data_IF_355641788337
#
_entry.id   IF_355641788337
#
_cell.length_a   1.000
_cell.length_b   1.000
_cell.length_c   1.000
_cell.angle_alpha   90.00
_cell.angle_beta   90.00
_cell.angle_gamma   90.00
#
_symmetry.space_group_name_H-M   'P 1'
#
loop_
_entity.id
_entity.type
_entity.pdbx_description
1 polymer ?
#
# COMPACT_ATOMS: atom_id res chain seq x y z
N UNK A 1 1.69 -0.49 0.10
CA UNK A 1 3.39 -0.80 0.27
C UNK A 1 3.10 -1.43 1.94
N UNK A 2 2.91 -2.97 2.56
CA UNK A 2 2.87 -3.27 3.36
C UNK A 2 4.10 -2.95 4.61
N UNK A 3 4.53 -2.11 5.31
CA UNK A 3 5.73 -2.23 5.91
C UNK A 3 5.06 -1.50 7.02
N UNK A 4 4.09 -1.16 7.23
CA UNK A 4 2.87 -0.09 8.37
C UNK A 4 1.63 -0.98 9.13
N UNK A 5 1.80 -2.19 8.95
CA UNK A 5 0.52 -3.27 9.35
C UNK A 5 0.47 -3.31 10.93
N UNK A 6 1.75 -2.66 11.79
CA UNK A 6 1.52 -2.70 13.26
C UNK A 6 1.57 -1.20 13.47
N UNK A 7 2.32 -0.05 12.74
CA UNK A 7 2.28 1.14 12.67
C UNK A 7 0.24 1.34 12.67
N UNK A 8 -0.10 1.25 12.08
CA UNK A 8 -2.29 1.11 11.59
C UNK A 8 -2.68 0.28 12.28
N UNK A 9 -2.45 -0.86 12.96
CA UNK A 9 -3.05 -1.54 14.06
C UNK A 9 -2.83 -1.13 15.53
N UNK A 10 -1.57 -0.70 15.87
CA UNK A 10 -1.40 0.13 16.70
C UNK A 10 -2.11 1.58 17.15
N UNK A 11 -2.14 2.26 16.05
CA UNK A 11 -3.40 3.40 15.48
C UNK A 11 -4.73 3.28 15.41
N UNK A 12 -5.36 1.92 15.28
CA UNK A 12 -6.78 1.93 15.47
C UNK A 12 -6.75 1.44 16.72
N UNK A 13 -5.66 1.56 17.79
CA UNK A 13 -5.50 0.85 19.34
C UNK A 13 -5.76 2.03 19.69
N UNK A 14 -5.55 3.38 19.56
CA UNK A 14 -5.01 4.30 20.14
C UNK A 14 -3.95 4.85 20.57
N UNK A 15 -3.04 3.81 21.08
CA UNK A 15 -1.68 3.81 22.02
C UNK A 15 -0.51 4.29 21.82
N UNK A 16 -0.61 4.85 20.21
CA UNK A 16 0.66 4.98 19.66
C UNK A 16 1.62 5.84 20.58
N UNK A 17 1.62 6.79 21.48
CA UNK A 17 2.49 7.75 21.88
C UNK A 17 3.37 6.83 23.22
N UNK A 18 2.37 5.74 23.85
CA UNK A 18 2.68 5.18 24.70
C UNK A 18 3.39 4.16 24.16
N UNK A 19 3.45 3.37 22.95
CA UNK A 19 4.51 2.52 22.34
C UNK A 19 5.90 3.22 21.37
N UNK A 20 5.36 4.44 20.73
CA UNK A 20 6.57 4.97 20.09
C UNK A 20 7.04 6.45 20.63
N UNK A 21 8.01 5.94 21.21
CA UNK A 21 8.67 7.15 21.99
C UNK A 21 10.13 6.54 22.16
N UNK A 22 10.59 7.64 22.38
CA UNK A 22 12.73 7.06 22.66
C UNK A 22 12.73 6.31 24.00
N UNK A 23 13.68 5.24 23.59
CA UNK A 23 13.72 4.27 24.70
C UNK A 23 12.54 3.13 25.12
N UNK A 24 11.39 3.21 24.10
CA UNK A 24 10.61 2.19 24.34
C UNK A 24 11.15 0.77 24.30
N UNK A 25 9.87 0.05 24.50
CA UNK A 25 10.60 -1.84 24.94
C UNK A 25 10.03 -2.15 23.55
N UNK A 26 8.97 -1.68 22.98
CA UNK A 26 8.16 -1.77 21.49
C UNK A 26 8.68 -2.36 20.25
N UNK A 27 9.53 -3.13 20.44
CA UNK A 27 10.79 -3.54 19.80
C UNK A 27 10.54 -3.28 18.35
N UNK A 28 9.13 -4.23 17.81
CA UNK A 28 8.38 -4.83 16.78
C UNK A 28 7.93 -3.13 16.18
N UNK A 29 7.16 -2.35 16.70
CA UNK A 29 6.26 -1.62 16.03
C UNK A 29 7.45 -0.36 15.54
N UNK A 30 8.76 -0.18 16.50
CA UNK A 30 9.59 0.75 16.42
C UNK A 30 10.59 0.04 15.35
N UNK A 31 10.48 -1.23 14.85
CA UNK A 31 11.47 -1.95 13.80
C UNK A 31 10.33 -1.07 12.07
N UNK A 32 8.50 -1.10 12.59
CA UNK A 32 8.02 -1.14 11.67
C UNK A 32 8.06 0.86 11.27
N UNK A 33 8.15 1.08 12.21
CA UNK A 33 7.90 2.91 12.05
C UNK A 33 9.65 3.12 11.15
N UNK A 34 10.49 2.23 11.65
CA UNK A 34 12.15 2.44 10.94
C UNK A 34 12.01 2.67 9.91
N UNK A 35 11.25 1.04 9.50
CA UNK A 35 11.42 0.71 8.16
C UNK A 35 10.49 1.75 7.39
N UNK A 36 9.32 1.76 7.49
CA UNK A 36 8.22 3.11 7.23
C UNK A 36 8.63 4.49 6.63
N UNK A 37 9.64 5.01 7.74
CA UNK A 37 10.50 6.11 7.43
C UNK A 37 11.45 6.03 6.60
N UNK A 38 12.59 4.74 5.98
CA UNK A 38 13.43 4.55 5.54
C UNK A 38 12.69 4.27 3.59
N UNK A 39 11.62 4.01 3.65
CA UNK A 39 10.72 3.52 2.24
C UNK A 39 10.35 5.15 2.12
N UNK A 40 10.09 6.52 2.84
CA UNK A 40 9.85 7.60 2.63
C UNK A 40 11.16 8.27 2.76
N UNK A 41 12.46 8.01 2.53
CA UNK A 41 13.46 8.46 1.87
C UNK A 41 14.09 9.10 3.37
N UNK A 42 13.57 8.42 4.71
CA UNK A 42 14.77 9.13 5.71
C UNK A 42 15.91 8.27 6.08
N UNK A 43 16.49 7.44 4.93
CA UNK A 43 17.85 6.94 5.11
C UNK A 43 19.18 7.63 5.71
N UNK A 44 19.48 8.71 5.60
CA UNK A 44 20.46 9.33 6.21
C UNK A 44 20.23 9.63 7.96
N UNK A 45 18.71 10.05 7.86
CA UNK A 45 18.68 10.43 9.74
C UNK A 45 18.48 9.14 10.27
N UNK A 46 18.27 7.86 9.77
CA UNK A 46 18.15 6.80 10.21
C UNK A 46 19.52 6.22 10.81
N UNK A 47 20.27 7.18 9.69
CA UNK A 47 21.86 6.51 9.79
C UNK A 47 21.42 4.90 9.24
N UNK A 48 20.91 4.79 8.34
CA UNK A 48 20.22 3.24 7.82
C UNK A 48 21.54 1.87 7.51
N UNK A 49 22.71 2.77 6.79
CA UNK A 49 23.72 1.56 6.64
C UNK A 49 24.39 1.23 7.64
N UNK A 50 24.42 1.87 8.78
CA UNK A 50 25.10 1.42 10.35
C UNK A 50 23.89 0.63 11.14
N UNK A 51 22.80 1.24 11.14
CA UNK A 51 21.87 0.71 12.51
C UNK A 51 20.78 -0.25 11.50
N UNK A 52 20.39 -0.44 10.48
CA UNK A 52 19.37 -0.64 9.72
C UNK A 52 18.04 -0.14 10.12
N UNK A 53 16.77 -1.22 10.69
CA UNK A 53 15.49 -1.59 11.23
C UNK A 53 16.20 -2.15 12.73
N UNK A 54 16.75 -1.42 13.35
CA UNK A 54 17.25 -2.22 14.56
C UNK A 54 16.08 -2.20 16.05
N UNK A 55 15.11 -1.68 15.51
CA UNK A 55 14.37 -2.15 16.88
C UNK A 55 14.14 -0.65 18.02
N UNK A 56 15.19 0.15 17.51
CA UNK A 56 15.76 0.69 19.31
C UNK A 56 15.52 2.38 18.57
N UNK A 57 14.43 2.77 19.71
CA UNK A 57 13.90 4.11 19.49
C UNK A 57 15.18 5.14 19.76
N UNK A 58 16.32 5.36 19.40
CA UNK A 58 17.62 6.20 19.81
C UNK A 58 17.61 7.48 18.72
N UNK A 59 18.47 7.94 19.36
CA UNK A 59 18.93 8.97 18.55
C UNK A 59 18.78 8.92 16.81
N UNK A 60 18.77 8.54 16.16
CA UNK A 60 18.54 7.91 14.66
C UNK A 60 17.12 7.70 14.35
N UNK A 61 16.80 7.47 15.21
CA UNK A 61 14.66 7.49 15.10
C UNK A 61 14.23 8.71 15.44
N UNK A 62 14.80 9.51 16.79
CA UNK A 62 14.02 10.43 17.31
C UNK A 62 14.98 11.16 15.59
N UNK A 63 15.62 11.54 15.23
CA UNK A 63 16.07 12.31 14.15
C UNK A 63 14.77 12.00 12.43
N UNK A 64 15.01 11.18 12.47
CA UNK A 64 13.86 10.43 11.33
C UNK A 64 12.52 11.15 11.38
N UNK A 65 11.88 10.51 12.42
CA UNK A 65 10.57 11.53 12.84
C UNK A 65 10.66 12.81 12.82
N UNK A 66 11.41 13.26 13.49
CA UNK A 66 11.61 14.77 13.62
C UNK A 66 11.76 15.89 12.21
N UNK A 67 12.70 14.89 11.29
CA UNK A 67 12.58 15.21 10.03
C UNK A 67 11.67 14.99 9.47
N UNK A 68 10.94 14.16 9.55
CA UNK A 68 9.64 13.58 9.15
C UNK A 68 8.59 14.24 8.80
N UNK A 69 8.54 15.00 10.49
CA UNK A 69 7.23 15.87 10.86
C UNK A 69 7.60 17.49 10.51
N UNK A 70 8.94 17.83 10.37
CA UNK A 70 9.55 18.92 9.47
C UNK A 70 8.93 18.69 8.37
N UNK A 71 9.16 18.02 7.23
CA UNK A 71 8.77 17.92 6.01
C UNK A 71 7.59 17.96 5.85
N UNK A 72 6.43 17.50 6.84
CA UNK A 72 5.40 17.44 6.94
C UNK A 72 4.52 18.60 7.10
N UNK A 73 5.25 19.72 7.38
CA UNK A 73 4.51 21.10 8.47
C UNK A 73 4.45 20.60 9.67
N UNK A 74 4.97 20.04 10.84
CA UNK A 74 4.10 19.61 11.80
C UNK A 74 5.65 19.37 12.91
N UNK A 75 5.19 19.87 13.97
CA UNK A 75 6.58 20.58 14.75
C UNK A 75 6.57 19.94 16.00
N UNK A 76 7.77 18.79 15.87
CA UNK A 76 8.13 17.77 16.92
C UNK A 76 9.55 17.92 17.12
N UNK A 77 10.06 17.66 18.64
CA UNK A 77 11.39 16.87 18.86
C UNK A 77 11.75 15.97 18.56
N UNK A 78 10.79 15.10 17.86
CA UNK A 78 11.26 13.45 17.45
C UNK A 78 10.72 12.07 18.43
N UNK A 79 11.14 12.96 19.55
CA UNK A 79 11.25 11.87 21.01
C UNK A 79 9.89 11.30 21.11
N UNK A 80 8.78 11.24 20.35
CA UNK A 80 8.01 10.19 20.64
C UNK A 80 7.07 11.05 19.26
N UNK A 81 6.19 9.97 18.85
CA UNK A 81 4.65 9.94 17.73
C UNK A 81 4.03 10.25 18.04
N UNK A 82 3.20 11.22 17.93
CA UNK A 82 1.58 11.50 18.16
C UNK A 82 0.73 10.75 17.08
N UNK A 83 -0.55 10.35 17.38
CA UNK A 83 -1.26 9.93 17.02
C UNK A 83 -1.57 10.56 15.31
N UNK A 84 -1.92 11.91 15.73
CA UNK A 84 -1.45 12.84 14.39
C UNK A 84 -0.29 12.19 13.39
N UNK A 85 0.68 12.65 13.97
CA UNK A 85 1.80 11.98 13.23
C UNK A 85 1.68 10.87 12.58
N UNK A 86 1.03 9.72 13.24
CA UNK A 86 1.60 8.20 12.97
C UNK A 86 0.55 7.98 11.54
N UNK A 87 -0.25 8.61 11.68
CA UNK A 87 -1.55 8.64 10.82
C UNK A 87 -0.94 9.72 9.19
N UNK A 88 -0.35 10.89 9.38
CA UNK A 88 0.53 11.32 8.72
C UNK A 88 1.36 10.48 7.89
N UNK A 89 1.97 9.79 8.56
CA UNK A 89 3.79 8.54 8.12
C UNK A 89 2.82 7.57 7.38
N UNK A 90 1.60 6.86 7.69
CA UNK A 90 1.07 5.89 7.40
C UNK A 90 0.25 6.35 5.98
N UNK A 91 -0.74 7.84 6.08
CA UNK A 91 -0.71 8.33 4.69
C UNK A 91 0.04 8.61 3.72
N UNK A 92 1.06 9.54 3.90
CA UNK A 92 2.33 9.46 3.20
C UNK A 92 3.28 8.06 2.55
N UNK A 93 2.98 7.16 3.28
CA UNK A 93 3.89 5.63 2.84
C UNK A 93 2.92 4.71 2.13
N UNK A 94 1.86 5.10 1.84
CA UNK A 94 0.31 4.19 1.50
C UNK A 94 0.71 5.26 -0.10
N UNK A 95 0.75 6.08 0.08
CA UNK A 95 0.53 6.90 -1.32
C UNK A 95 2.38 6.24 -2.45
N UNK A 96 3.01 6.33 -1.55
CA UNK A 96 4.22 5.96 -2.27
C UNK A 96 4.69 5.38 -3.39
N UNK A 97 3.61 3.83 -3.40
CA UNK A 97 4.03 3.17 -4.57
C UNK A 97 3.31 3.94 -5.89
N UNK A 98 2.37 4.84 -5.76
CA UNK A 98 1.54 5.66 -6.83
C UNK A 98 2.61 7.07 -7.32
N UNK A 99 3.25 7.43 -6.06
CA UNK A 99 4.59 8.05 -6.68
C UNK A 99 5.44 7.50 -7.59
N UNK A 100 5.78 6.11 -7.44
CA UNK A 100 7.01 5.58 -7.86
C UNK A 100 6.64 5.41 -9.70
N UNK A 101 4.90 5.23 -9.60
CA UNK A 101 4.47 5.11 -10.98
C UNK A 101 4.40 6.62 -11.84
N UNK A 102 4.40 7.77 -10.99
CA UNK A 102 4.46 8.85 -12.04
C UNK A 102 6.11 9.30 -11.94
N UNK A 103 6.84 9.13 -11.19
CA UNK A 103 8.29 9.04 -11.40
C UNK A 103 8.82 7.80 -12.63
N UNK A 104 8.67 6.68 -12.78
CA UNK A 104 8.93 6.14 -13.55
C UNK A 104 7.96 6.45 -15.14
N UNK A 105 6.92 7.24 -14.75
CA UNK A 105 6.36 7.96 -16.12
C UNK A 105 7.37 8.93 -16.69
N UNK A 106 7.75 9.51 -15.59
CA UNK A 106 8.64 10.79 -15.70
C UNK A 106 10.07 10.90 -16.25
N UNK A 107 10.69 9.72 -16.18
CA UNK A 107 11.94 8.89 -16.75
C UNK A 107 11.61 8.03 -17.82
N UNK A 108 10.16 7.69 -18.46
CA UNK A 108 10.21 7.37 -19.29
C UNK A 108 10.14 7.81 -20.45
N UNK A 109 10.99 7.44 -22.05
CA UNK A 109 10.41 7.83 -22.95
C UNK A 109 9.23 8.15 -23.52
N UNK A 110 8.63 9.40 -23.82
CA UNK A 110 7.76 9.55 -23.41
C UNK A 110 6.74 10.22 -25.03
N UNK A 111 7.49 9.59 -25.92
CA UNK A 111 6.94 9.44 -27.16
C UNK A 111 5.47 8.66 -27.27
N UNK A 112 5.04 8.24 -26.28
CA UNK A 112 3.78 7.55 -26.50
C UNK A 112 3.14 8.58 -25.30
N UNK A 113 1.91 8.66 -26.35
CA UNK A 113 0.83 9.73 -24.80
C UNK A 113 0.41 8.60 -23.46
N UNK A 114 0.27 9.20 -22.51
CA UNK A 114 0.34 8.41 -21.25
C UNK A 114 -1.35 9.20 -21.08
N UNK A 115 -2.60 8.62 -20.61
CA UNK A 115 -3.48 9.28 -20.14
C UNK A 115 -4.32 8.85 -18.51
N UNK A 116 -4.49 9.75 -17.45
CA UNK A 116 -4.87 9.75 -16.23
C UNK A 116 -5.97 8.93 -16.13
N UNK A 117 -7.21 9.41 -17.17
CA UNK A 117 -8.01 8.45 -17.28
C UNK A 117 -8.36 7.12 -17.71
N UNK A 118 -7.04 6.94 -18.22
CA UNK A 118 -6.45 5.52 -18.18
C UNK A 118 -5.50 4.41 -17.59
N UNK A 119 -6.03 5.28 -16.73
CA UNK A 119 -4.87 5.00 -15.20
C UNK A 119 -5.77 3.73 -14.53
N UNK A 120 -5.01 2.94 -13.69
CA UNK A 120 -6.05 1.91 -12.79
C UNK A 120 -6.51 2.58 -11.62
N UNK A 121 -7.73 1.72 -11.27
CA UNK A 121 -7.73 2.83 -10.23
C UNK A 121 -7.15 2.83 -8.80
N UNK A 122 -6.47 2.38 -8.14
CA UNK A 122 -4.56 2.97 -7.45
C UNK A 122 -4.05 4.05 -7.57
N UNK A 123 -3.85 3.99 -8.92
CA UNK A 123 -3.05 5.02 -9.62
C UNK A 123 -3.97 6.31 -9.43
N UNK A 124 -5.28 6.18 -10.09
CA UNK A 124 -6.00 7.35 -9.47
C UNK A 124 -6.61 7.91 -8.41
N UNK A 125 -6.85 6.84 -7.61
CA UNK A 125 -6.98 7.00 -6.16
C UNK A 125 -6.09 8.03 -5.48
N UNK A 126 -4.60 7.65 -5.83
CA UNK A 126 -3.28 8.67 -5.16
C UNK A 126 -3.26 9.80 -5.91
N UNK A 127 -4.11 10.21 -7.35
CA UNK A 127 -3.86 11.09 -7.60
C UNK A 127 -4.95 12.37 -6.46
N UNK A 128 -5.54 11.36 -6.29
CA UNK A 128 -7.30 12.23 -5.69
C UNK A 128 -6.92 12.41 -4.52
N UNK A 129 -5.77 11.72 -3.22
CA UNK A 129 -5.74 11.75 -2.42
C UNK A 129 -4.58 12.96 -2.03
N UNK A 130 -3.79 12.92 -3.50
CA UNK A 130 -2.83 13.93 -2.90
C UNK A 130 -3.19 15.83 -3.38
N UNK A 131 -3.96 15.13 -4.68
CA UNK A 131 -4.86 16.77 -4.76
C UNK A 131 -5.84 17.08 -3.48
N UNK A 132 -6.30 15.86 -3.45
CA UNK A 132 -7.07 16.26 -1.46
C UNK A 132 -6.34 16.96 -0.70
N UNK A 133 -4.60 16.55 -0.52
CA UNK A 133 -3.85 17.01 0.61
C UNK A 133 -3.24 18.01 0.48
N UNK A 134 -3.16 18.75 -1.19
CA UNK A 134 -2.80 19.97 -1.42
C UNK A 134 -3.52 21.06 -1.73
N UNK A 135 -4.70 20.66 -1.39
CA UNK A 135 -5.95 21.79 -1.30
C UNK A 135 -7.21 21.89 -2.08
N UNK A 136 -7.01 20.74 -3.29
CA UNK A 136 -8.11 20.43 -4.28
C UNK A 136 -9.20 20.36 -3.96
N UNK A 137 -9.31 19.54 -3.05
CA UNK A 137 -10.78 18.94 -2.15
C UNK A 137 -11.86 19.23 -2.32
N UNK A 138 -12.05 20.18 -2.57
CA UNK A 138 -13.65 20.85 -3.20
C UNK A 138 -13.84 20.56 -4.60
N UNK A 139 -12.72 20.93 -5.14
CA UNK A 139 -13.03 20.55 -6.97
C UNK A 139 -12.98 19.02 -6.95
N UNK A 140 -12.43 17.87 -6.54
CA UNK A 140 -12.59 16.71 -6.22
C UNK A 140 -14.59 16.45 -5.74
N UNK A 141 -14.67 16.71 -5.19
CA UNK A 141 -15.84 16.66 -4.50
C UNK A 141 -15.53 15.34 -3.38
N UNK A 142 -14.53 15.79 -2.77
CA UNK A 142 -13.59 14.67 -1.48
C UNK A 142 -14.69 14.08 -0.02
N UNK A 143 -14.69 14.98 0.06
CA UNK A 143 -16.22 14.90 1.04
C UNK A 143 -16.90 14.00 1.12
N UNK A 144 -17.60 14.00 -0.24
CA UNK A 144 -18.43 12.70 -0.87
C UNK A 144 -18.31 11.78 -1.39
N UNK A 145 -17.54 11.30 -1.99
CA UNK A 145 -16.49 10.74 -2.82
C UNK A 145 -15.31 9.79 -2.15
N UNK A 146 -14.24 10.51 -1.67
CA UNK A 146 -13.54 10.30 -1.39
C UNK A 146 -11.83 10.05 -2.49
N UNK A 147 -11.29 9.16 -2.15
CA UNK A 147 -10.45 8.67 -3.53
C UNK A 147 -10.84 7.29 -3.55
N UNK A 148 -12.21 7.38 -4.46
CA UNK A 148 -12.63 6.06 -5.31
C UNK A 148 -11.89 5.45 -6.32
N UNK A 149 -10.89 5.97 -6.84
CA UNK A 149 -9.64 5.33 -7.67
C UNK A 149 -10.66 5.71 -9.43
N UNK A 150 -12.04 6.36 -9.42
CA UNK A 150 -12.59 6.41 -10.65
C UNK A 150 -12.32 8.16 -11.56
N UNK A 151 -11.95 7.91 -12.64
CA UNK A 151 -11.43 9.14 -13.04
C UNK A 151 -12.76 9.93 -13.70
N UNK A 152 -13.46 10.54 -12.55
CA UNK A 152 -14.76 11.27 -13.27
C UNK A 152 -14.52 12.72 -13.41
N UNK A 153 -15.53 13.43 -13.98
CA UNK A 153 -15.70 15.03 -13.67
C UNK A 153 -14.76 15.79 -12.47
N UNK A 154 -15.31 15.38 -11.64
CA UNK A 154 -14.18 15.75 -10.19
C UNK A 154 -13.07 15.70 -10.35
N UNK A 155 -12.36 14.38 -10.65
CA UNK A 155 -10.88 14.73 -10.84
C UNK A 155 -10.30 15.05 -11.81
N UNK A 156 -11.22 14.89 -13.10
CA UNK A 156 -10.01 15.93 -13.94
C UNK A 156 -10.72 17.63 -13.79
N UNK A 157 -11.51 17.76 -13.37
CA UNK A 157 -11.94 19.45 -12.88
C UNK A 157 -10.89 19.71 -11.73
N UNK A 158 -10.59 18.80 -11.31
CA UNK A 158 -9.28 19.26 -9.75
C UNK A 158 -7.88 19.14 -10.70
N UNK A 159 -7.31 18.19 -11.60
CA UNK A 159 -6.07 18.15 -12.38
C UNK A 159 -6.09 19.20 -13.34
N UNK A 160 -7.23 20.07 -13.59
CA UNK A 160 -7.47 21.26 -14.79
C UNK A 160 -6.91 22.59 -13.80
N UNK A 161 -8.05 22.09 -12.60
CA UNK A 161 -7.50 23.15 -11.89
C UNK A 161 -6.17 23.70 -10.88
N UNK A 162 -5.53 22.70 -10.91
CA UNK A 162 -4.52 22.12 -9.73
C UNK A 162 -2.98 22.84 -11.22
N UNK A 163 -3.40 22.53 -12.56
CA UNK A 163 -2.86 22.82 -13.36
C UNK A 163 -2.59 24.40 -13.80
N UNK A 164 -3.99 24.85 -14.17
CA UNK A 164 -3.75 26.11 -14.37
C UNK A 164 -3.63 27.01 -13.53
N UNK A 165 -3.75 26.98 -11.93
CA UNK A 165 -2.85 27.46 -11.18
C UNK A 165 -1.59 27.72 -10.52
N UNK A 166 -1.14 26.67 -11.43
CA UNK A 166 0.43 26.77 -11.76
C UNK A 166 0.76 27.40 -13.58
N UNK A 167 0.15 28.00 -13.93
CA UNK A 167 0.08 28.57 -15.23
C UNK A 167 0.16 26.90 -16.36
N UNK A 168 0.20 26.05 -15.93
CA UNK A 168 -0.43 25.11 -17.17
C UNK A 168 -1.15 24.70 -17.71
N UNK A 169 -1.44 24.54 -18.93
CA UNK A 169 -2.52 24.08 -20.19
C UNK A 169 -2.61 22.73 -19.53
N UNK A 170 -3.78 22.17 -19.39
CA UNK A 170 -3.82 20.55 -19.38
C UNK A 170 -5.53 20.37 -19.56
N UNK A 171 -5.80 19.72 -20.66
CA UNK A 171 -6.89 18.84 -20.52
C UNK A 171 -7.80 18.21 -19.06
N UNK A 172 -6.60 18.35 -18.00
CA UNK A 172 -6.71 17.01 -16.86
C UNK A 172 -6.60 15.55 -17.42
N UNK A 173 -6.34 15.24 -18.62
CA UNK A 173 -6.31 13.43 -18.78
C UNK A 173 -5.14 13.34 -19.02
N UNK A 174 -4.26 14.10 -20.36
CA UNK A 174 -3.03 14.15 -20.70
C UNK A 174 -1.88 14.56 -19.46
N UNK A 175 -1.04 12.92 -19.47
CA UNK A 175 0.15 13.34 -18.62
C UNK A 175 1.00 13.32 -19.07
N UNK A 176 1.19 14.68 -19.83
CA UNK A 176 2.10 16.06 -20.39
C UNK A 176 3.35 16.08 -19.27
N UNK A 177 4.64 16.33 -19.63
CA UNK A 177 5.86 16.53 -19.22
C UNK A 177 5.47 17.65 -17.85
N UNK A 178 4.70 19.06 -18.55
CA UNK A 178 4.70 20.02 -17.98
C UNK A 178 3.96 19.45 -16.22
N UNK A 179 2.70 18.54 -16.73
CA UNK A 179 1.59 18.20 -15.44
C UNK A 179 3.08 17.07 -14.58
N UNK A 180 2.91 16.34 -14.99
CA UNK A 180 3.83 15.12 -14.44
C UNK A 180 5.29 16.06 -13.41
N UNK A 181 5.70 16.51 -13.80
CA UNK A 181 7.09 17.47 -13.26
C UNK A 181 6.46 18.16 -12.25
N UNK A 182 5.09 18.93 -12.69
CA UNK A 182 3.92 19.82 -11.61
C UNK A 182 3.97 18.97 -10.37
N UNK A 183 3.24 17.57 -10.77
CA UNK A 183 2.93 16.41 -9.68
C UNK A 183 4.16 16.08 -8.99
N UNK A 184 5.82 15.98 -9.09
CA UNK A 184 6.79 15.50 -8.44
C UNK A 184 7.18 16.36 -8.08
N UNK A 185 7.27 17.91 -8.55
CA UNK A 185 7.32 19.22 -7.62
C UNK A 185 6.71 19.52 -6.53
N UNK A 186 5.52 19.20 -6.26
CA UNK A 186 4.68 19.55 -5.15
C UNK A 186 4.57 18.51 -4.16
N UNK A 187 4.96 17.01 -4.32
CA UNK A 187 5.10 15.89 -3.70
C UNK A 187 6.62 16.29 -3.11
N UNK A 188 7.34 16.15 -4.07
CA UNK A 188 8.79 16.17 -3.36
C UNK A 188 9.50 16.47 -2.10
N UNK A 189 8.83 18.16 -1.57
CA UNK A 189 8.82 18.29 -0.07
C UNK A 189 8.37 17.39 0.85
N UNK A 190 7.39 16.52 0.85
CA UNK A 190 6.59 16.04 1.91
C UNK A 190 7.50 14.84 1.91
N UNK A 191 8.16 14.28 1.55
CA UNK A 191 9.58 13.08 1.28
C UNK A 191 10.89 13.37 1.34
N UNK A 192 11.43 12.43 1.90
CA UNK A 192 12.87 12.62 2.05
C UNK A 192 13.50 12.29 0.78
N UNK A 193 14.68 13.28 1.22
CA UNK A 193 15.54 13.94 0.22
C UNK A 193 16.15 12.39 -0.97
N UNK A 194 15.64 11.23 -1.16
CA UNK A 194 16.06 10.13 -1.68
C UNK A 194 14.76 9.18 -1.60
N UNK A 195 13.97 9.37 -1.44
CA UNK A 195 12.56 8.77 -1.73
C UNK A 195 12.49 7.53 -2.95
N UNK A 196 12.40 8.58 -3.99
CA UNK A 196 13.10 8.07 -5.52
C UNK A 196 13.85 6.95 -5.77
N UNK A 197 15.02 7.00 -5.03
CA UNK A 197 16.25 6.28 -5.24
C UNK A 197 15.61 5.01 -5.03
N UNK A 198 14.79 4.36 -4.03
CA UNK A 198 13.66 3.25 -3.82
C UNK A 198 12.85 3.30 -4.97
N UNK A 199 12.91 4.24 -5.77
CA UNK A 199 11.59 3.98 -6.62
C UNK A 199 12.03 2.51 -7.91
N UNK A 200 13.07 2.54 -8.24
CA UNK A 200 13.73 1.31 -9.18
C UNK A 200 13.82 0.21 -8.38
N UNK A 201 13.96 0.16 -7.18
CA UNK A 201 13.94 -1.15 -6.87
C UNK A 201 12.33 -1.51 -6.19
N UNK A 202 11.47 -0.50 -6.07
CA UNK A 202 9.91 -1.01 -5.48
C UNK A 202 8.70 -0.37 -6.63
N UNK A 203 9.73 -0.16 -7.85
CA UNK A 203 8.90 -0.57 -9.15
C UNK A 203 9.02 -1.68 -9.82
N UNK A 204 7.70 -2.96 -10.22
CA UNK A 204 8.38 -3.83 -10.81
C UNK A 204 9.14 -3.63 -12.15
N UNK A 205 10.53 -3.90 -11.63
CA UNK A 205 11.24 -3.97 -12.68
C UNK A 205 11.29 -5.57 -13.41
N UNK A 206 11.59 -5.86 -14.48
CA UNK A 206 11.80 -6.90 -15.25
C UNK A 206 12.32 -8.27 -14.56
N UNK A 207 12.75 -7.74 -13.01
CA UNK A 207 13.88 -8.96 -12.85
C UNK A 207 13.57 -9.17 -10.96
N UNK A 208 12.74 -7.48 -10.42
CA UNK A 208 12.07 -7.92 -9.10
C UNK A 208 11.73 -9.02 -9.21
N UNK A 209 11.58 -9.82 -8.03
CA UNK A 209 10.53 -10.89 -7.86
C UNK A 209 9.27 -10.29 -7.10
N UNK A 210 9.46 -9.23 -6.35
CA UNK A 210 8.32 -8.12 -5.19
C UNK A 210 7.37 -6.80 -6.80
N UNK A 211 6.28 -7.03 -7.01
CA UNK A 211 5.54 -6.48 -8.06
C UNK A 211 4.41 -5.83 -7.68
N UNK A 212 4.07 -5.05 -8.39
CA UNK A 212 2.65 -4.44 -8.18
C UNK A 212 2.09 -5.09 -9.29
N UNK A 213 0.43 -5.29 -8.83
CA UNK A 213 -0.23 -6.27 -9.29
C UNK A 213 -1.56 -5.29 -10.09
N UNK A 214 -2.02 -5.05 -10.82
CA UNK A 214 -3.26 -4.19 -11.24
C UNK A 214 -4.08 -5.23 -11.37
N UNK A 215 -5.27 -5.28 -11.07
CA UNK A 215 -6.80 -5.87 -11.91
C UNK A 215 -7.59 -4.82 -11.98
N UNK A 216 -8.35 -5.15 -13.26
CA UNK A 216 -9.82 -4.40 -13.20
C UNK A 216 -11.06 -4.48 -12.33
N UNK A 217 -10.96 -5.19 -11.48
CA UNK A 217 -11.99 -5.62 -10.39
C UNK A 217 -10.98 -5.48 -9.03
N UNK A 218 -9.99 -4.50 -9.17
CA UNK A 218 -8.88 -4.52 -7.95
C UNK A 218 -9.51 -2.82 -7.44
N UNK A 219 -9.34 -2.92 -6.27
CA UNK A 219 -9.33 -1.42 -5.55
C UNK A 219 -8.84 -1.85 -4.32
N UNK A 220 -8.44 -0.33 -3.48
CA UNK A 220 -8.05 -0.02 -1.92
C UNK A 220 -6.55 -0.42 -2.20
N UNK A 221 -5.72 -0.61 -1.41
CA UNK A 221 -4.36 -0.66 -0.94
C UNK A 221 -3.26 -1.14 -2.05
N UNK A 222 -2.45 -0.77 -2.52
CA UNK A 222 -1.78 -0.96 -3.51
C UNK A 222 -1.59 -3.12 -3.14
N UNK A 223 -1.83 -3.63 -4.22
CA UNK A 223 -1.42 -5.08 -4.14
C UNK A 223 0.34 -5.46 -4.56
N UNK A 224 0.44 -5.65 -4.07
CA UNK A 224 2.33 -5.82 -4.21
C UNK A 224 2.27 -7.62 -3.80
N UNK A 225 2.86 -7.77 -4.65
CA UNK A 225 3.25 -9.63 -4.68
C UNK A 225 4.19 -10.04 -5.20
N UNK A 226 4.52 -11.43 -4.78
CA UNK A 226 5.82 -12.14 -5.85
C UNK A 226 5.14 -12.11 -7.43
N UNK A 227 6.06 -12.11 -7.86
CA UNK A 227 5.69 -12.70 -9.46
C UNK A 227 5.35 -13.97 -10.02
N UNK A 228 5.55 -14.50 -9.30
CA UNK A 228 5.34 -16.30 -8.99
C UNK A 228 3.42 -16.15 -8.59
N UNK A 229 2.97 -15.45 -8.16
CA UNK A 229 2.10 -15.29 -7.51
C UNK A 229 0.86 -14.34 -8.26
N UNK A 230 1.33 -13.78 -9.43
CA UNK A 230 0.77 -13.31 -10.62
C UNK A 230 -0.48 -13.62 -11.07
N UNK A 231 0.33 -14.95 -11.69
CA UNK A 231 -0.91 -16.03 -12.01
C UNK A 231 -2.17 -16.05 -11.17
N UNK A 232 -2.05 -16.15 -10.27
CA UNK A 232 -2.87 -16.56 -9.20
C UNK A 232 -3.86 -15.25 -9.00
N UNK A 233 -3.09 -14.10 -9.02
CA UNK A 233 -3.79 -12.61 -9.00
C UNK A 233 -4.94 -12.58 -10.04
N UNK A 234 -4.36 -12.74 -11.20
CA UNK A 234 -5.00 -12.92 -12.67
C UNK A 234 -6.57 -13.71 -12.57
N UNK A 235 -6.32 -14.89 -12.40
CA UNK A 235 -7.65 -15.90 -12.02
C UNK A 235 -8.49 -15.02 -10.91
N UNK A 236 -8.03 -14.33 -9.71
CA UNK A 236 -8.66 -13.73 -8.59
C UNK A 236 -9.62 -12.31 -9.43
N UNK A 237 -8.78 -12.01 -10.26
CA UNK A 237 -9.33 -10.96 -10.76
C UNK A 237 -10.89 -11.21 -12.11
N UNK A 238 -10.28 -12.67 -12.40
CA UNK A 238 -11.28 -13.02 -13.99
C UNK A 238 -12.69 -13.43 -13.34
N UNK A 239 -12.46 -13.86 -11.41
CA UNK A 239 -13.50 -14.75 -11.02
C UNK A 239 -14.25 -13.40 -10.24
N UNK A 240 -13.87 -12.04 -9.87
CA UNK A 240 -14.74 -11.21 -9.67
C UNK A 240 -15.31 -10.33 -10.87
N UNK A 241 -14.65 -10.64 -11.75
CA UNK A 241 -15.13 -9.72 -13.07
C UNK A 241 -16.63 -10.99 -13.21
N UNK A 242 -16.38 -12.42 -13.05
CA UNK A 242 -17.57 -13.37 -13.65
C UNK A 242 -18.64 -13.14 -12.20
N UNK A 243 -18.53 -12.89 -11.13
CA UNK A 243 -19.45 -12.41 -10.09
C UNK A 243 -19.55 -11.14 -9.94
N UNK A 244 -19.17 -10.33 -10.88
CA UNK A 244 -19.57 -8.56 -10.55
C UNK A 244 -19.56 -8.13 -9.31
N UNK A 245 -18.32 -8.52 -8.88
CA UNK A 245 -17.67 -7.84 -7.41
C UNK A 245 -16.28 -6.85 -7.88
N UNK A 246 -16.03 -6.07 -7.21
CA UNK A 246 -14.73 -5.51 -7.07
C UNK A 246 -14.08 -5.85 -5.68
N UNK A 247 -12.78 -6.63 -5.85
CA UNK A 247 -11.90 -6.92 -4.50
C UNK A 247 -11.33 -5.61 -4.45
N UNK A 248 -11.70 -5.09 -2.94
CA UNK A 248 -10.76 -4.26 -2.36
C UNK A 248 -10.17 -4.63 -1.60
N UNK A 249 -8.70 -4.74 -2.15
CA UNK A 249 -7.32 -5.08 -1.29
C UNK A 249 -7.33 -4.45 0.32
N UNK A 250 -7.36 -4.73 1.54
CA UNK A 250 -6.67 -4.46 2.80
C UNK A 250 -5.66 -5.01 2.72
N UNK A 251 -4.65 -5.50 2.28
CA UNK A 251 -3.35 -6.13 2.56
C UNK A 251 -3.02 -7.16 1.50
N UNK A 252 -1.74 -7.11 1.23
CA UNK A 252 -0.87 -8.46 0.40
C UNK A 252 0.23 -8.56 0.60
N UNK A 253 1.37 -7.92 0.28
CA UNK A 253 3.00 -8.09 0.95
C UNK A 253 3.19 -7.89 1.92
N UNK A 254 3.89 -8.25 3.37
CA UNK A 254 4.02 -7.64 4.47
C UNK A 254 5.36 -8.29 4.46
N UNK A 255 6.22 -7.47 5.66
CA UNK A 255 7.47 -7.81 5.77
C UNK A 255 8.09 -8.18 7.40
N UNK A 256 6.88 -8.32 8.29
CA UNK A 256 6.57 -8.74 9.40
C UNK A 256 5.67 -9.80 9.66
N UNK A 257 5.81 -10.96 10.14
CA UNK A 257 4.59 -11.74 10.98
C UNK A 257 3.76 -11.00 11.91
N UNK A 258 4.33 -9.98 12.33
CA UNK A 258 3.48 -9.51 13.42
C UNK A 258 2.47 -8.38 13.30
N UNK A 259 1.20 -9.49 13.70
CA UNK A 259 -0.21 -7.87 13.22
C UNK A 259 -0.53 -8.24 14.62
N UNK A 260 -0.76 -7.11 15.34
CA UNK A 260 -0.96 -6.49 16.71
C UNK A 260 -2.33 -6.42 16.99
N UNK A 261 -3.29 -7.69 17.25
CA UNK A 261 -4.89 -7.71 17.45
C UNK A 261 -5.20 -9.09 16.07
N UNK A 262 -4.22 -9.64 15.90
CA UNK A 262 -4.86 -11.24 15.54
C UNK A 262 -5.26 -11.85 16.37
N UNK A 263 -6.66 -12.57 16.64
CA UNK A 263 -7.20 -13.47 17.09
C UNK A 263 -6.80 -14.62 17.66
N UNK A 264 -5.30 -15.03 16.61
CA UNK A 264 -4.82 -15.95 16.15
C UNK A 264 -3.24 -15.93 15.97
N UNK A 265 -2.98 -16.81 16.78
CA UNK A 265 -1.11 -16.84 17.09
C UNK A 265 -0.67 -16.85 14.88
N UNK A 266 -0.08 -15.77 14.24
CA UNK A 266 0.69 -15.42 13.18
C UNK A 266 1.06 -16.93 12.89
N UNK A 267 0.61 -17.51 11.84
CA UNK A 267 1.49 -18.59 11.36
C UNK A 267 3.10 -18.40 11.00
N UNK A 268 3.91 -18.90 11.74
CA UNK A 268 4.99 -18.83 11.08
C UNK A 268 5.68 -18.76 9.67
N UNK A 269 5.09 -19.08 8.98
CA UNK A 269 4.87 -19.33 7.29
C UNK A 269 3.77 -18.69 6.55
N UNK A 270 3.46 -17.35 7.37
CA UNK A 270 2.32 -16.41 6.13
C UNK A 270 2.43 -16.47 5.33
N UNK A 271 1.81 -17.12 4.17
CA UNK A 271 1.56 -16.79 2.40
C UNK A 271 1.94 -14.45 2.37
N UNK A 272 1.26 -13.91 3.05
CA UNK A 272 1.47 -12.56 2.82
C UNK A 272 3.20 -11.94 3.34
N UNK A 273 4.27 -13.19 3.89
CA UNK A 273 5.59 -12.57 4.29
C UNK A 273 6.33 -13.03 2.88
N UNK A 274 5.54 -14.34 1.90
CA UNK A 274 6.39 -14.16 0.68
C UNK A 274 5.76 -13.52 -0.54
N UNK A 275 4.45 -12.69 -0.06
CA UNK A 275 3.73 -11.69 -1.25
C UNK A 275 2.82 -12.70 -1.84
N UNK A 276 2.68 -13.98 -1.50
CA UNK A 276 1.49 -14.79 -2.03
C UNK A 276 -0.02 -15.25 -1.14
N UNK A 277 -0.19 -14.09 -0.76
CA UNK A 277 -1.22 -13.72 0.03
C UNK A 277 -2.35 -12.28 0.16
N UNK A 278 -3.71 -12.16 -0.23
CA UNK A 278 -4.27 -10.85 0.00
C UNK A 278 -5.44 -11.06 1.27
N UNK A 279 -5.44 -9.48 1.47
CA UNK A 279 -6.74 -10.01 2.88
C UNK A 279 -7.37 -9.05 1.69
N UNK A 280 -8.81 -9.06 1.86
CA UNK A 280 -9.92 -8.34 1.40
C UNK A 280 -11.06 -8.35 1.76
N UNK A 281 -11.55 -6.61 1.28
CA UNK A 281 -13.17 -7.19 1.04
C UNK A 281 -13.84 -7.13 0.12
N UNK A 282 -15.25 -7.32 -0.09
CA UNK A 282 -15.64 -7.07 -1.87
C UNK A 282 -16.59 -5.98 -1.59
N UNK A 283 -16.86 -5.48 -2.91
CA UNK A 283 -18.33 -4.73 -3.05
C UNK A 283 -18.66 -5.23 -4.62
N UNK A 284 -19.82 -5.63 -3.74
CA UNK A 284 -21.21 -5.61 -4.81
C UNK A 284 -22.26 -4.96 -4.76
N UNK A 285 -23.10 -5.54 -6.19
CA UNK A 285 -24.32 -4.06 -6.39
C UNK A 285 -23.94 -2.92 -6.71
N UNK A 286 -25.15 -2.08 -5.95
CA UNK A 286 -24.99 -0.56 -5.55
C UNK A 286 -23.98 -0.24 -4.77
N UNK A 287 -22.71 -0.91 -3.98
CA UNK A 287 -21.70 -0.34 -3.55
C UNK A 287 -21.69 -0.77 -2.38
N UNK A 288 -22.69 -2.21 -2.04
CA UNK A 288 -22.58 -2.67 -0.68
C UNK A 288 -21.67 -3.12 -0.42
N UNK A 289 -21.16 -3.86 0.81
CA UNK A 289 -19.71 -4.29 1.28
C UNK A 289 -20.13 -5.61 1.69
N UNK A 290 -19.22 -6.71 1.57
CA UNK A 290 -19.28 -7.81 2.18
C UNK A 290 -17.83 -7.67 2.74
N UNK A 291 -17.47 -7.27 4.39
CA UNK A 291 -16.58 -7.71 5.30
C UNK A 291 -16.72 -9.00 5.98
N UNK A 292 -15.65 -9.28 6.96
CA UNK A 292 -15.04 -10.59 7.43
C UNK A 292 -16.52 -10.96 8.27
N UNK A 293 -17.27 -10.39 8.80
CA UNK A 293 -18.89 -10.01 8.90
C UNK A 293 -19.87 -11.28 8.07
N UNK A 294 -19.27 -10.62 6.93
CA UNK A 294 -20.22 -11.24 5.86
C UNK A 294 -20.13 -12.31 5.09
N UNK A 295 -18.96 -12.30 4.93
CA UNK A 295 -18.08 -13.39 4.57
C UNK A 295 -18.03 -14.69 5.58
N UNK A 296 -17.72 -14.05 6.58
CA UNK A 296 -17.94 -15.50 7.97
C UNK A 296 -19.48 -16.24 7.21
N UNK A 297 -20.57 -16.10 7.26
CA UNK A 297 -21.54 -16.77 6.85
C UNK A 297 -21.53 -17.29 5.65
N UNK A 298 -20.77 -17.78 4.75
CA UNK A 298 -20.32 -18.48 3.66
C UNK A 298 -21.21 -19.90 4.05
N UNK A 299 -22.38 -20.36 3.27
CA UNK A 299 -22.76 -19.80 1.79
C UNK A 299 -23.68 -18.97 2.26
N UNK A 300 -24.29 -18.99 3.27
CA UNK A 300 -25.54 -17.73 3.49
C UNK A 300 -24.81 -16.43 3.42
N UNK A 301 -24.43 -15.74 2.12
CA UNK A 301 -24.12 -14.71 1.86
C UNK A 301 -24.73 -14.12 0.50
N UNK A 302 -25.15 -12.83 -0.02
CA UNK A 302 -25.44 -12.39 -1.11
C UNK A 302 -24.97 -13.41 -2.36
N UNK A 303 -25.65 -13.44 -3.42
CA UNK A 303 -25.55 -14.55 -4.24
C UNK A 303 -24.13 -13.40 -5.25
N UNK A 304 -23.78 -12.34 -5.40
CA UNK A 304 -22.41 -12.27 -5.96
C UNK A 304 -21.07 -12.59 -5.44
N UNK A 305 -21.14 -12.52 -4.12
CA UNK A 305 -20.32 -12.83 -3.33
C UNK A 305 -20.02 -14.10 -2.74
N UNK A 306 -21.05 -14.89 -3.14
CA UNK A 306 -21.17 -16.55 -3.12
C UNK A 306 -20.63 -16.95 -4.46
N UNK A 307 -21.33 -16.50 -5.67
CA UNK A 307 -20.14 -17.03 -6.70
C UNK A 307 -18.84 -16.90 -6.66
N UNK A 308 -18.47 -15.87 -6.14
CA UNK A 308 -17.29 -15.55 -5.73
C UNK A 308 -15.96 -16.05 -5.45
N UNK A 309 -16.96 -16.64 -3.97
CA UNK A 309 -16.04 -17.09 -3.23
C UNK A 309 -16.23 -18.60 -3.31
N UNK A 310 -17.19 -19.21 -3.89
CA UNK A 310 -17.29 -20.84 -4.98
C UNK A 310 -16.21 -21.14 -5.59
N UNK A 311 -16.13 -19.76 -6.88
CA UNK A 311 -15.06 -19.74 -8.05
C UNK A 311 -13.38 -20.14 -7.24
N UNK A 312 -13.50 -19.23 -5.88
CA UNK A 312 -12.13 -19.55 -5.31
C UNK A 312 -12.18 -20.93 -4.79
N UNK A 313 -12.85 -21.09 -3.87
CA UNK A 313 -12.97 -22.24 -3.21
C UNK A 313 -13.11 -23.95 -4.32
N UNK A 314 -13.19 -23.94 -5.48
CA UNK A 314 -13.35 -24.80 -5.96
C UNK A 314 -12.14 -25.02 -7.50
N UNK A 315 -11.04 -23.40 -7.11
CA UNK A 315 -9.93 -23.16 -7.93
C UNK A 315 -8.94 -24.27 -7.12
N UNK A 316 -8.10 -25.62 -7.84
CA UNK A 316 -7.22 -26.31 -7.09
C UNK A 316 -5.88 -25.53 -6.66
N UNK A 317 -5.91 -24.35 -7.15
CA UNK A 317 -4.27 -23.81 -7.00
C UNK A 317 -4.42 -22.65 -5.41
N UNK A 318 -5.65 -22.40 -5.51
CA UNK A 318 -6.14 -21.65 -4.35
C UNK A 318 -6.49 -22.04 -2.95
N UNK A 319 -6.71 -21.21 -2.12
CA UNK A 319 -7.49 -20.83 -0.96
C UNK A 319 -8.33 -19.81 -0.50
N UNK A 320 -9.54 -20.21 -0.23
CA UNK A 320 -9.84 -18.88 0.95
C UNK A 320 -9.65 -19.37 2.59
N UNK A 321 -9.47 -18.06 3.34
CA UNK A 321 -8.96 -18.64 4.72
C UNK A 321 -10.71 -18.83 5.41
N UNK A 322 -12.06 -18.40 4.53
CA UNK A 322 -12.80 -18.71 5.52
C UNK A 322 -12.77 -20.81 5.64
N UNK A 323 -12.14 -21.57 4.94
CA UNK A 323 -12.18 -22.36 4.74
C UNK A 323 -11.10 -23.17 5.79
N UNK A 324 -10.04 -22.05 5.94
CA UNK A 324 -8.94 -22.91 7.22
C UNK A 324 -9.42 -23.24 8.59
N UNK A 325 -8.37 -24.00 9.22
CA UNK A 325 -9.05 -24.53 10.71
C UNK A 325 -8.95 -23.02 11.84
N UNK A 326 -8.45 -22.42 11.24
CA UNK A 326 -8.60 -21.01 12.00
C UNK A 326 -8.98 -19.92 11.07
N UNK A 327 -9.89 -19.81 10.78
CA UNK A 327 -11.22 -18.72 10.12
C UNK A 327 -10.67 -17.50 9.78
N UNK A 328 -9.98 -17.21 8.74
CA UNK A 328 -10.07 -15.88 8.03
C UNK A 328 -10.85 -15.50 6.61
N UNK A 329 -12.01 -15.14 6.71
CA UNK A 329 -12.58 -14.79 5.83
C UNK A 329 -12.39 -13.72 5.02
N UNK A 330 -11.44 -12.92 5.27
CA UNK A 330 -10.88 -12.12 4.33
C UNK A 330 -9.77 -12.46 3.60
N UNK A 331 -8.86 -13.56 3.32
CA UNK A 331 -7.77 -14.11 2.96
C UNK A 331 -7.79 -14.70 1.99
N UNK A 332 -7.03 -14.50 1.06
CA UNK A 332 -6.79 -15.63 -0.61
C UNK A 332 -5.24 -15.77 -0.52
N UNK A 333 -4.82 -17.11 -0.53
CA UNK A 333 -3.57 -17.62 -0.89
C UNK A 333 -3.54 -18.48 -2.47
N UNK A 334 -2.61 -18.85 -2.47
CA UNK A 334 -2.17 -19.95 -3.86
C UNK A 334 -1.24 -21.18 -2.74
N UNK A 335 -1.38 -21.49 -1.43
CA UNK A 335 -0.75 -22.60 -0.81
C UNK A 335 0.27 -22.76 -0.59
N UNK A 336 1.32 -21.61 -1.23
CA UNK A 336 2.69 -21.55 -1.32
C UNK A 336 3.64 -22.12 0.10
N UNK A 337 2.87 -21.89 1.20
CA UNK A 337 3.63 -22.47 2.41
C UNK A 337 3.58 -23.88 2.89
N UNK A 338 2.51 -24.56 1.70
CA UNK A 338 2.56 -25.94 2.01
C UNK A 338 3.98 -26.66 1.79
N UNK A 339 4.40 -26.28 0.94
CA UNK A 339 6.28 -26.22 0.75
C UNK A 339 7.12 -25.57 1.34
N UNK A 340 7.83 -25.82 2.82
CA UNK A 340 8.28 -25.38 3.57
C UNK A 340 9.98 -24.24 2.48
N UNK A 341 10.45 -25.20 1.74
CA UNK A 341 11.26 -24.84 1.32
C UNK A 341 11.78 -24.20 -0.07
N UNK A 342 10.02 -24.07 -0.94
CA UNK A 342 9.96 -23.13 -1.48
C UNK A 342 9.31 -21.91 -0.87
N UNK A 343 8.65 -21.82 0.08
CA UNK A 343 8.39 -20.84 0.63
C UNK A 343 9.10 -19.74 1.38
N UNK A 344 10.22 -20.89 1.78
CA UNK A 344 11.43 -19.88 2.56
C UNK A 344 12.48 -19.15 1.27
N UNK A 345 12.33 -20.09 0.01
CA UNK A 345 12.90 -19.04 -1.06
C UNK A 345 12.38 -17.73 -1.57
N UNK A 346 10.97 -18.24 -1.24
CA UNK A 346 10.72 -16.69 -1.69
C UNK A 346 10.52 -15.46 -0.99
N UNK A 347 9.85 -16.20 0.44
CA UNK A 347 10.37 -15.64 1.95
C UNK A 347 11.70 -14.26 1.49
N UNK A 348 12.39 -15.52 1.43
CA UNK A 348 14.07 -14.69 1.33
C UNK A 348 14.01 -13.37 -0.03
N UNK A 349 13.53 -13.62 -0.76
CA UNK A 349 13.59 -13.11 -1.80
C UNK A 349 12.73 -11.81 -2.16
N UNK A 350 11.42 -12.18 -1.32
CA UNK A 350 10.95 -10.82 -1.30
C UNK A 350 11.23 -9.95 0.14
N UNK A 351 11.38 -10.89 1.15
CA UNK A 351 12.16 -9.56 2.16
C UNK A 351 13.54 -8.44 1.33
N UNK A 352 13.99 -9.61 1.34
CA UNK A 352 15.16 -9.01 0.56
C UNK A 352 14.59 -7.86 -0.52
N UNK A 353 13.95 -7.94 -1.68
CA UNK A 353 13.41 -7.15 -2.50
C UNK A 353 13.24 -5.79 -2.35
N UNK A 354 12.52 -5.57 -0.68
CA UNK A 354 12.27 -4.20 0.38
C UNK A 354 12.78 -3.98 1.10
N UNK A 355 14.19 -4.83 1.15
CA UNK A 355 14.67 -4.26 2.83
C UNK A 355 16.11 -4.36 1.98
N UNK A 356 16.46 -4.03 1.23
CA UNK A 356 17.96 -3.45 0.19
C UNK A 356 18.52 -1.74 1.11
N UNK A 357 18.64 -2.30 2.14
CA UNK A 357 19.98 -2.19 3.15
C UNK A 357 20.12 -3.47 3.31
N UNK A 358 21.27 -4.17 2.71
CA UNK A 358 21.66 -5.26 3.05
C UNK A 358 21.22 -6.11 4.36
N UNK A 359 20.85 -7.17 4.32
CA UNK A 359 21.03 -8.74 5.21
C UNK A 359 22.05 -9.44 4.53
N UNK A 360 23.57 -9.35 4.45
CA UNK A 360 24.84 -10.06 4.28
C UNK A 360 25.22 -9.70 2.45
#
# INVERSE_FOLDING_TARGET
>A
MECSNLLESALKKGNISASLFKGSSDKELVTDLQRTLFELGFRKELKWDNYQADGDYGKATTAAVAAFAKKNNSTTDGKSVSTALAKLIIERHDLLPEMYVLWRIHTSDLRTKKYISKGTRTSISAIQVFLNTIGYGEQLNFKKFGADGLYGNSTRNAVIKYAKDNAIECDGDLLSRPVVDLFLRDINPYYGNKWSDLAAQNLPSKKSPLVLFEGSRFSGKPCRADVEFIPALEKINAYAKQADVFIHVTSSFRTTTNVRGAIVKPATFSNHLAGHGIDMNLRYGNGKWANSKVMAKYPNVPEPVKQFLSSIINDPKLRWGGKFNTIDPVHIDDHLNKDRTIWKKRYEAMQKAVQLGKFN
#
